data_IF_908986451855
#
_entry.id   IF_908986451855
#
_cell.length_a   1.000
_cell.length_b   1.000
_cell.length_c   1.000
_cell.angle_alpha   90.00
_cell.angle_beta   90.00
_cell.angle_gamma   90.00
#
_symmetry.space_group_name_H-M   'P 1'
#
loop_
_entity.id
_entity.type
_entity.pdbx_description
1 polymer ?
#
# COMPACT_ATOMS: atom_id res chain seq x y z
N UNK A 1 -26.43 -10.25 24.36
CA UNK A 1 -27.30 -10.80 23.11
C UNK A 1 -28.71 -12.03 23.17
N UNK A 2 -27.65 -13.10 23.75
CA UNK A 2 -28.83 -14.09 24.02
C UNK A 2 -29.63 -14.17 25.02
N UNK A 3 -29.58 -13.12 26.12
CA UNK A 3 -29.84 -12.83 27.28
C UNK A 3 -30.93 -11.92 26.88
N UNK A 4 -30.41 -11.14 25.98
CA UNK A 4 -32.12 -10.62 25.43
C UNK A 4 -32.99 -11.30 24.48
N UNK A 5 -32.33 -12.02 23.85
CA UNK A 5 -33.13 -13.23 22.89
C UNK A 5 -33.64 -14.47 23.54
N UNK A 6 -33.88 -14.30 25.03
CA UNK A 6 -34.46 -15.68 25.45
C UNK A 6 -33.87 -16.82 25.68
N UNK A 7 -32.60 -17.04 25.19
CA UNK A 7 -32.00 -18.14 24.18
C UNK A 7 -32.08 -18.51 22.50
N UNK A 8 -33.21 -17.84 22.32
CA UNK A 8 -32.95 -17.95 20.81
C UNK A 8 -31.83 -17.28 20.45
N UNK A 9 -31.00 -18.39 19.56
CA UNK A 9 -30.04 -18.01 19.03
C UNK A 9 -29.57 -17.54 17.41
N UNK A 10 -30.64 -17.29 16.54
CA UNK A 10 -31.14 -16.75 15.36
C UNK A 10 -31.16 -15.40 16.06
N UNK A 11 -32.16 -14.66 16.59
CA UNK A 11 -32.67 -13.74 17.62
C UNK A 11 -31.43 -12.79 17.84
N UNK A 12 -30.50 -13.60 18.80
CA UNK A 12 -29.40 -12.88 19.34
C UNK A 12 -28.61 -12.87 18.27
N UNK A 13 -28.45 -13.34 16.70
CA UNK A 13 -27.77 -12.89 15.72
C UNK A 13 -28.01 -11.81 15.44
N UNK A 14 -29.46 -11.72 14.72
CA UNK A 14 -29.77 -10.04 14.87
C UNK A 14 -29.64 -8.99 15.71
N UNK A 15 -30.04 -9.49 16.47
CA UNK A 15 -29.29 -8.29 17.82
C UNK A 15 -27.83 -7.91 18.08
N UNK A 16 -26.99 -9.09 17.72
CA UNK A 16 -25.53 -8.85 17.57
C UNK A 16 -25.39 -7.85 16.34
N UNK A 17 -25.78 -8.01 15.07
CA UNK A 17 -26.12 -7.66 14.01
C UNK A 17 -26.66 -5.53 13.77
N UNK A 18 -27.80 -5.14 14.49
CA UNK A 18 -28.33 -4.22 14.89
C UNK A 18 -26.98 -3.62 15.70
N UNK A 19 -26.84 -4.07 16.66
CA UNK A 19 -25.75 -3.37 17.79
C UNK A 19 -24.08 -2.96 17.01
N UNK A 20 -23.98 -3.74 15.96
CA UNK A 20 -22.65 -4.08 15.01
C UNK A 20 -22.87 -2.18 14.64
N UNK A 21 -24.20 -2.12 13.43
CA UNK A 21 -24.57 -1.44 12.72
C UNK A 21 -24.64 0.06 13.72
N UNK A 22 -25.03 0.30 14.71
CA UNK A 22 -25.19 1.14 15.46
C UNK A 22 -23.87 1.66 16.35
N UNK A 23 -23.12 0.75 16.66
CA UNK A 23 -21.36 1.12 16.79
C UNK A 23 -20.92 1.73 15.77
N UNK A 24 -20.95 1.11 14.28
CA UNK A 24 -20.11 1.82 13.28
C UNK A 24 -20.62 3.04 12.66
N UNK A 25 -22.20 3.05 12.80
CA UNK A 25 -22.83 4.46 12.76
C UNK A 25 -21.91 5.71 13.86
N UNK A 26 -22.09 5.35 15.01
CA UNK A 26 -21.60 6.29 15.69
C UNK A 26 -20.26 6.91 15.77
N UNK A 27 -19.20 5.99 15.12
CA UNK A 27 -18.11 5.99 14.96
C UNK A 27 -17.22 6.42 13.49
N UNK A 28 -18.62 6.56 12.50
CA UNK A 28 -17.84 6.55 11.21
C UNK A 28 -17.29 7.70 10.93
N UNK A 29 -17.54 9.16 11.87
CA UNK A 29 -16.92 10.17 11.57
C UNK A 29 -15.74 10.63 12.10
N UNK A 30 -15.16 9.78 12.98
CA UNK A 30 -14.00 9.76 13.97
C UNK A 30 -12.44 9.75 13.16
N UNK A 31 -11.66 10.32 13.15
CA UNK A 31 -10.27 10.04 12.11
C UNK A 31 -9.86 8.60 12.68
N UNK A 32 -9.71 7.47 11.30
CA UNK A 32 -8.88 6.85 11.67
C UNK A 32 -7.45 7.02 10.36
N UNK A 33 -6.87 7.02 10.56
CA UNK A 33 -5.06 7.24 10.12
C UNK A 33 -4.26 5.91 10.10
N UNK A 34 -5.03 5.45 11.35
CA UNK A 34 -3.44 4.10 11.75
C UNK A 34 -4.08 3.36 11.45
N UNK A 35 -3.74 1.51 11.91
CA UNK A 35 -4.19 0.85 11.46
C UNK A 35 -2.92 -0.27 10.65
N UNK A 36 -3.69 -1.29 10.00
CA UNK A 36 -2.34 -1.56 8.95
C UNK A 36 -2.12 -2.05 7.24
N UNK A 37 -1.41 -1.56 6.68
CA UNK A 37 -1.15 -2.10 5.46
C UNK A 37 -1.18 -3.78 5.48
N UNK A 38 -1.71 -4.42 4.47
CA UNK A 38 -0.93 -6.13 4.55
C UNK A 38 -1.26 -6.71 3.19
N UNK A 39 -0.40 -6.95 2.66
CA UNK A 39 0.06 -7.58 1.54
C UNK A 39 0.76 -9.09 1.64
N UNK A 40 0.00 -10.06 0.70
CA UNK A 40 0.34 -11.27 0.64
C UNK A 40 0.60 -11.79 -1.09
N UNK A 41 1.34 -12.78 -0.91
CA UNK A 41 1.41 -13.75 -2.37
C UNK A 41 0.62 -14.83 -2.12
N UNK A 42 -0.28 -15.27 -2.84
CA UNK A 42 -0.62 -16.22 -3.17
C UNK A 42 -0.45 -17.44 -4.36
N UNK A 43 -1.00 -18.89 -4.67
CA UNK A 43 -0.04 -19.41 -6.00
C UNK A 43 -0.19 -18.67 -7.04
N UNK A 44 -1.67 -17.88 -7.27
CA UNK A 44 -1.59 -17.60 -8.78
C UNK A 44 -1.96 -15.54 -8.61
N UNK A 45 -1.99 -15.23 -7.06
CA UNK A 45 -2.01 -13.84 -7.08
C UNK A 45 -1.20 -13.38 -5.92
N UNK A 46 -1.11 -12.19 -6.17
CA UNK A 46 -0.72 -10.93 -4.87
C UNK A 46 -2.00 -9.98 -5.05
N UNK A 47 -1.88 -9.78 -3.28
CA UNK A 47 -2.92 -8.65 -2.66
C UNK A 47 -2.32 -8.37 -1.92
N UNK A 48 -2.99 -6.78 -2.27
CA UNK A 48 -2.46 -5.19 -0.59
C UNK A 48 -3.64 -5.25 -0.33
N UNK A 49 -4.13 -5.11 1.06
CA UNK A 49 -5.20 -4.23 1.68
C UNK A 49 -5.07 -2.81 2.48
N UNK A 50 -5.49 -2.30 2.77
CA UNK A 50 -5.61 -0.88 3.61
C UNK A 50 -6.52 -1.18 4.57
N UNK A 51 -6.64 -1.65 5.83
CA UNK A 51 -7.39 -1.55 7.01
C UNK A 51 -7.09 -0.43 8.12
N UNK A 52 -7.95 0.77 8.20
CA UNK A 52 -7.38 2.00 8.89
C UNK A 52 -8.44 1.59 10.42
N UNK A 53 -7.59 1.68 11.63
CA UNK A 53 -7.97 2.43 13.00
C UNK A 53 -7.88 3.69 13.32
N UNK A 54 -8.91 4.19 14.94
CA UNK A 54 -8.04 5.26 15.47
C UNK A 54 -7.19 5.25 16.43
N UNK A 55 -6.00 4.34 16.37
CA UNK A 55 -5.12 4.31 17.18
C UNK A 55 -4.18 3.04 16.49
N UNK A 56 -3.22 3.11 16.90
CA UNK A 56 -1.82 1.97 16.30
C UNK A 56 -1.90 0.46 17.44
N UNK A 57 -2.61 0.91 18.35
CA UNK A 57 -2.97 -0.33 19.50
C UNK A 57 -3.65 -1.21 18.45
N UNK A 58 -4.31 -0.89 18.01
CA UNK A 58 -5.17 -1.56 17.20
C UNK A 58 -4.39 -2.55 15.72
N UNK A 59 -3.46 -2.15 15.66
CA UNK A 59 -2.61 -2.70 14.83
C UNK A 59 -1.86 -4.18 15.03
N UNK A 60 -2.07 -4.06 16.64
CA UNK A 60 -1.40 -5.13 17.12
C UNK A 60 -2.21 -6.12 17.63
N UNK A 61 -3.70 -5.60 17.98
CA UNK A 61 -5.18 -6.58 18.12
C UNK A 61 -5.17 -7.49 17.60
N UNK A 62 -4.92 -9.25 17.66
CA UNK A 62 -5.10 -10.18 17.07
C UNK A 62 -6.32 -10.19 16.80
N UNK A 63 -7.51 -9.92 16.69
CA UNK A 63 -8.81 -9.97 15.60
C UNK A 63 -8.44 -8.81 14.45
N UNK A 64 -8.40 -7.51 14.99
CA UNK A 64 -7.97 -6.94 13.84
C UNK A 64 -6.93 -7.22 12.70
N UNK A 65 -5.69 -7.79 13.44
CA UNK A 65 -4.90 -9.00 12.62
C UNK A 65 -5.21 -9.68 11.70
N UNK A 66 -5.70 -10.84 12.20
CA UNK A 66 -7.03 -11.76 11.86
C UNK A 66 -7.93 -11.43 10.84
N UNK A 67 -8.67 -10.62 11.07
CA UNK A 67 -9.80 -9.75 10.08
C UNK A 67 -8.77 -9.24 8.73
N UNK A 68 -8.24 -8.34 9.22
CA UNK A 68 -6.88 -7.69 7.94
C UNK A 68 -6.92 -9.08 6.93
N UNK A 69 -5.90 -9.94 7.09
CA UNK A 69 -5.63 -11.42 6.65
C UNK A 69 -6.70 -12.40 6.03
N UNK A 70 -7.85 -12.13 6.67
CA UNK A 70 -9.13 -12.91 6.20
C UNK A 70 -9.16 -11.72 5.08
N UNK A 71 -9.56 -10.30 5.04
CA UNK A 71 -9.97 -9.67 4.22
C UNK A 71 -9.01 -9.59 2.61
N UNK A 72 -7.90 -10.04 2.80
CA UNK A 72 -6.82 -10.12 1.77
C UNK A 72 -7.12 -11.83 1.13
N UNK A 73 -7.45 -12.60 1.96
CA UNK A 73 -8.10 -13.86 1.45
C UNK A 73 -9.12 -13.81 0.29
N UNK A 74 -10.49 -13.21 0.90
CA UNK A 74 -11.61 -12.54 0.35
C UNK A 74 -10.98 -12.27 -1.17
N UNK A 75 -10.20 -10.90 -1.10
CA UNK A 75 -9.93 -10.27 -2.40
C UNK A 75 -9.12 -11.36 -3.11
N UNK A 76 -8.35 -12.12 -2.84
CA UNK A 76 -7.79 -12.93 -3.82
C UNK A 76 -8.38 -14.13 -4.16
N UNK A 77 -9.36 -14.64 -3.55
CA UNK A 77 -10.27 -15.33 -4.03
C UNK A 77 -12.04 -15.48 -4.44
N UNK A 78 -12.51 -14.01 -4.18
CA UNK A 78 -13.26 -13.77 -5.16
C UNK A 78 -13.31 -12.23 -6.06
N UNK A 79 -11.92 -11.75 -5.77
CA UNK A 79 -11.63 -10.64 -6.65
C UNK A 79 -12.45 -9.48 -7.17
N UNK A 80 -13.09 -8.96 -5.79
CA UNK A 80 -14.27 -7.56 -5.91
C UNK A 80 -13.60 -6.70 -6.83
N UNK A 81 -14.97 -6.03 -7.63
CA UNK A 81 -14.08 -4.91 -8.70
C UNK A 81 -13.37 -3.82 -8.09
N UNK A 82 -14.52 -3.74 -6.10
CA UNK A 82 -14.12 -2.63 -5.71
C UNK A 82 -14.27 -2.65 -4.36
N UNK A 83 -14.35 -1.59 -3.29
CA UNK A 83 -14.37 -2.13 -1.75
C UNK A 83 -16.31 -1.86 -1.42
N UNK A 84 -17.04 -1.32 -2.73
CA UNK A 84 -18.17 -1.21 -2.25
C UNK A 84 -19.00 -3.06 -2.59
N UNK A 85 -18.24 -3.70 -3.42
CA UNK A 85 -18.54 -5.06 -3.80
C UNK A 85 -17.35 -6.20 -2.61
N UNK A 86 -16.42 -5.95 -2.31
CA UNK A 86 -15.88 -6.49 -1.12
C UNK A 86 -16.21 -6.35 -0.47
N UNK A 87 -17.01 -5.37 0.46
CA UNK A 87 -17.94 -5.36 1.50
C UNK A 87 -18.71 -6.52 1.17
N UNK A 88 -19.36 -6.58 0.47
CA UNK A 88 -20.93 -8.05 -0.28
C UNK A 88 -20.25 -9.00 -0.41
N UNK A 89 -19.01 -9.32 -0.30
CA UNK A 89 -18.20 -10.60 -0.31
C UNK A 89 -18.29 -11.54 1.18
N UNK A 90 -18.57 -13.07 0.51
CA UNK A 90 -18.82 -13.65 1.77
C UNK A 90 -17.07 -13.96 2.43
N UNK A 91 -17.25 -13.46 4.03
CA UNK A 91 -16.87 -14.13 4.92
C UNK A 91 -17.05 -14.40 6.23
N UNK A 92 -16.60 -15.63 6.58
CA UNK A 92 -17.18 -16.46 7.92
C UNK A 92 -18.94 -16.94 7.39
N UNK A 93 -19.38 -16.63 8.32
CA UNK A 93 -21.00 -17.09 8.44
C UNK A 93 -21.38 -15.98 7.78
N UNK A 94 -21.06 -14.81 7.41
CA UNK A 94 -21.77 -13.41 7.01
C UNK A 94 -20.82 -13.00 5.73
N UNK A 95 -20.86 -11.55 5.57
CA UNK A 95 -20.03 -10.92 4.51
C UNK A 95 -18.88 -10.50 5.11
N UNK A 96 -18.23 -9.75 4.75
CA UNK A 96 -17.15 -8.61 5.52
C UNK A 96 -17.83 -7.39 5.98
N UNK A 97 -18.76 -6.79 5.18
CA UNK A 97 -19.73 -6.00 6.16
C UNK A 97 -19.97 -6.40 7.61
N UNK A 98 -20.38 -7.46 7.27
CA UNK A 98 -21.26 -8.08 8.94
C UNK A 98 -20.04 -8.20 9.76
N UNK A 99 -18.65 -8.87 8.93
CA UNK A 99 -17.29 -9.23 10.10
C UNK A 99 -16.82 -8.19 10.72
N UNK A 100 -16.57 -6.98 9.58
CA UNK A 100 -16.13 -5.46 10.38
C UNK A 100 -16.86 -5.28 11.12
N UNK A 101 -18.55 -4.96 10.87
CA UNK A 101 -19.25 -4.53 11.98
C UNK A 101 -19.44 -5.17 13.17
N UNK A 102 -19.33 -6.56 13.61
CA UNK A 102 -18.79 -7.24 14.58
C UNK A 102 -17.23 -6.98 15.24
N UNK A 103 -16.40 -6.52 14.23
CA UNK A 103 -15.19 -6.13 15.09
C UNK A 103 -15.02 -4.77 15.43
N UNK A 104 -15.49 -3.99 15.04
CA UNK A 104 -16.14 -2.36 15.47
C UNK A 104 -16.90 -2.31 16.61
N UNK A 105 -17.62 -3.29 16.99
CA UNK A 105 -18.25 -3.53 18.31
C UNK A 105 -17.43 -4.16 19.36
N UNK A 106 -16.52 -5.04 18.82
CA UNK A 106 -15.55 -5.79 19.96
C UNK A 106 -14.57 -4.63 20.77
N UNK A 107 -13.54 -3.88 19.59
CA UNK A 107 -12.84 -3.22 19.46
C UNK A 107 -13.25 -1.84 19.95
N UNK A 108 -14.22 -1.69 19.47
CA UNK A 108 -14.74 -0.56 20.03
C UNK A 108 -14.02 1.30 18.83
N UNK A 109 -13.32 0.83 18.23
CA UNK A 109 -12.29 2.22 17.12
C UNK A 109 -13.87 2.37 16.25
N UNK A 110 -13.40 3.30 15.41
CA UNK A 110 -13.47 3.38 13.75
C UNK A 110 -12.55 2.69 13.21
N UNK A 111 -13.17 1.80 12.45
CA UNK A 111 -12.32 0.88 11.78
C UNK A 111 -13.01 0.54 10.34
N UNK A 112 -11.93 0.90 9.05
CA UNK A 112 -12.45 1.25 7.93
C UNK A 112 -11.64 0.17 7.24
N UNK A 113 -12.55 -0.59 6.03
CA UNK A 113 -11.42 -1.14 5.25
C UNK A 113 -11.55 -0.10 3.64
N UNK A 114 -10.00 0.60 3.62
CA UNK A 114 -9.80 1.76 3.05
C UNK A 114 -9.56 1.38 1.28
N UNK A 115 -8.49 0.73 0.85
CA UNK A 115 -8.53 -0.11 -0.24
C UNK A 115 -7.94 -1.09 -0.26
N UNK A 116 -7.78 -1.68 -1.45
CA UNK A 116 -7.22 -2.89 -2.00
C UNK A 116 -6.89 -2.80 -2.91
N UNK A 117 -5.64 -3.71 -3.55
CA UNK A 117 -5.08 -4.07 -4.97
C UNK A 117 -4.56 -5.80 -5.32
N UNK A 118 -4.71 -6.41 -6.06
CA UNK A 118 -4.67 -7.13 -6.82
C UNK A 118 -4.15 -7.76 -8.08
N UNK A 119 -3.20 -8.84 -7.57
CA UNK A 119 -2.57 -8.57 -9.70
C UNK A 119 -2.66 -10.38 -9.71
N UNK A 120 -2.80 -10.78 -10.90
CA UNK A 120 -3.04 -11.98 -11.00
C UNK A 120 -1.73 -12.34 -11.90
N UNK A 121 -0.97 -13.94 -11.71
CA UNK A 121 -0.23 -14.11 -12.03
C UNK A 121 1.15 -14.12 -11.48
N UNK A 122 2.39 -14.49 -12.10
CA UNK A 122 3.45 -14.19 -10.88
C UNK A 122 4.06 -12.85 -10.43
N UNK A 123 3.58 -12.85 -8.72
CA UNK A 123 3.64 -11.55 -8.22
C UNK A 123 4.70 -12.02 -6.73
N UNK A 124 5.16 -10.89 -6.53
CA UNK A 124 5.83 -10.76 -4.69
C UNK A 124 5.33 -10.00 -4.09
N UNK A 125 4.93 -9.92 -2.73
CA UNK A 125 4.65 -9.13 -1.72
C UNK A 125 5.49 -9.24 -0.81
N UNK A 126 5.23 -7.90 -0.09
CA UNK A 126 6.24 -7.19 0.73
C UNK A 126 5.60 -6.95 1.94
N UNK A 127 5.83 -6.71 3.25
CA UNK A 127 5.10 -5.66 3.97
C UNK A 127 6.19 -5.42 5.03
N UNK A 128 6.86 -3.93 5.31
CA UNK A 128 7.64 -3.40 6.02
C UNK A 128 6.74 -2.41 7.07
N UNK A 129 7.39 -2.60 8.44
CA UNK A 129 7.54 -1.97 9.68
C UNK A 129 6.10 -2.45 10.19
N UNK A 130 5.65 -3.60 10.28
CA UNK A 130 4.65 -3.98 11.07
C UNK A 130 3.61 -3.27 10.40
N UNK A 131 3.31 -3.60 9.04
CA UNK A 131 1.88 -3.05 8.59
C UNK A 131 2.26 -1.52 8.20
N UNK A 132 3.12 -0.92 8.40
CA UNK A 132 3.18 0.68 8.22
C UNK A 132 3.44 0.84 6.47
N UNK A 133 3.43 -0.49 5.82
CA UNK A 133 3.93 0.01 4.37
C UNK A 133 3.69 -1.45 3.98
N UNK A 134 3.34 -1.71 2.90
CA UNK A 134 2.49 -2.93 1.59
C UNK A 134 3.07 -2.68 0.19
N UNK A 135 3.62 -3.77 -0.30
CA UNK A 135 4.00 -3.97 -1.73
C UNK A 135 3.55 -5.12 -2.01
N UNK A 136 3.02 -5.02 -3.67
CA UNK A 136 2.79 -6.08 -4.53
C UNK A 136 3.44 -5.65 -5.73
N UNK A 137 4.48 -6.74 -6.30
CA UNK A 137 4.90 -6.48 -7.87
C UNK A 137 4.72 -7.76 -8.56
N UNK A 138 4.02 -7.35 -9.79
CA UNK A 138 3.90 -8.48 -10.92
C UNK A 138 4.70 -8.81 -11.54
N UNK A 139 4.94 -9.78 -12.02
CA UNK A 139 6.06 -10.02 -13.09
C UNK A 139 5.62 -10.64 -14.14
N UNK A 140 6.02 -10.57 -15.61
CA UNK A 140 6.09 -11.07 -17.23
C UNK A 140 7.15 -12.43 -17.15
N UNK A 141 7.31 -13.38 -17.19
CA UNK A 141 8.14 -14.61 -17.09
C UNK A 141 7.66 -15.82 -17.56
N UNK A 142 7.98 -17.16 -17.45
CA UNK A 142 7.52 -18.60 -17.94
C UNK A 142 7.27 -18.95 -16.67
N UNK A 143 6.26 -20.09 -16.21
CA UNK A 143 6.38 -20.77 -14.95
C UNK A 143 7.68 -21.49 -14.72
N UNK A 144 8.76 -21.98 -15.47
CA UNK A 144 10.01 -22.69 -14.88
C UNK A 144 10.64 -22.25 -14.35
N UNK A 145 11.01 -20.34 -14.50
CA UNK A 145 11.49 -19.31 -14.23
C UNK A 145 10.64 -18.80 -12.92
N UNK A 146 9.55 -19.04 -12.67
CA UNK A 146 8.64 -18.54 -11.73
C UNK A 146 8.88 -19.43 -10.31
N UNK A 147 8.85 -20.72 -10.57
CA UNK A 147 8.91 -22.10 -9.91
C UNK A 147 10.61 -21.39 -9.09
N UNK A 148 11.19 -21.14 -9.33
CA UNK A 148 12.59 -21.29 -9.04
C UNK A 148 13.04 -20.47 -7.42
N UNK A 149 13.33 -21.15 -6.51
CA UNK A 149 13.37 -20.21 -5.40
C UNK A 149 13.71 -19.10 -5.33
N UNK A 150 15.08 -18.98 -6.28
CA UNK A 150 15.86 -17.38 -6.79
C UNK A 150 15.02 -16.61 -6.94
N UNK A 151 13.88 -17.23 -8.04
CA UNK A 151 12.86 -15.70 -8.28
C UNK A 151 11.81 -15.54 -7.24
N UNK A 152 11.61 -16.54 -6.17
CA UNK A 152 10.99 -15.70 -5.02
C UNK A 152 11.72 -14.56 -4.01
N UNK A 153 13.03 -14.94 -4.66
CA UNK A 153 14.10 -14.14 -3.60
C UNK A 153 14.01 -13.16 -4.56
N UNK A 154 14.25 -12.81 -5.68
CA UNK A 154 14.46 -11.62 -6.48
C UNK A 154 13.00 -10.89 -6.23
N UNK A 155 11.85 -11.41 -6.46
CA UNK A 155 10.83 -10.71 -6.24
C UNK A 155 10.31 -10.31 -5.05
N UNK A 156 10.99 -10.64 -3.84
CA UNK A 156 10.98 -9.95 -2.42
C UNK A 156 11.61 -9.11 -2.66
N UNK A 157 12.91 -8.52 -3.28
CA UNK A 157 13.91 -8.02 -3.52
C UNK A 157 13.35 -6.48 -4.16
N UNK A 158 12.87 -6.53 -4.94
CA UNK A 158 12.04 -6.00 -5.80
C UNK A 158 10.57 -4.87 -5.16
N UNK A 159 10.02 -6.07 -4.26
CA UNK A 159 9.42 -5.58 -3.63
C UNK A 159 9.66 -4.66 -2.15
N UNK A 160 10.58 -5.01 -1.53
CA UNK A 160 11.74 -4.42 -0.56
C UNK A 160 11.91 -2.84 -1.37
N UNK A 161 12.70 -2.82 -2.19
CA UNK A 161 12.63 -1.84 -3.19
C UNK A 161 11.98 -0.56 -3.21
N UNK A 162 11.09 -1.35 -3.57
CA UNK A 162 9.29 -0.46 -3.94
C UNK A 162 9.26 0.46 -2.63
N UNK A 163 9.06 -0.66 -1.39
CA UNK A 163 8.88 -0.29 -0.15
C UNK A 163 9.92 1.10 0.22
N UNK A 164 11.63 0.99 0.25
CA UNK A 164 12.46 1.67 0.44
C UNK A 164 12.67 2.94 -0.64
N UNK A 165 12.16 2.81 -1.20
CA UNK A 165 12.60 3.96 -2.68
C UNK A 165 11.91 4.50 -3.26
N UNK A 166 10.62 3.99 -2.61
CA UNK A 166 8.93 4.88 -3.21
C UNK A 166 8.68 5.29 -4.41
N UNK A 167 9.04 4.46 -5.07
CA UNK A 167 9.39 5.08 -7.02
C UNK A 167 7.26 5.74 -7.05
N UNK A 168 7.73 6.46 -7.70
CA UNK A 168 6.32 6.88 -8.49
C UNK A 168 5.68 5.89 -9.66
N UNK A 169 6.88 5.67 -10.30
CA UNK A 169 6.57 5.35 -11.69
C UNK A 169 7.41 4.02 -12.26
N UNK A 170 6.84 3.40 -13.07
CA UNK A 170 7.70 1.88 -13.24
C UNK A 170 8.98 2.11 -14.25
N UNK A 171 9.04 3.12 -15.12
CA UNK A 171 9.66 3.14 -16.47
C UNK A 171 9.49 4.97 -16.84
N UNK A 172 10.19 5.22 -17.41
CA UNK A 172 10.27 6.50 -17.85
C UNK A 172 9.05 6.86 -18.71
N UNK A 173 8.61 5.86 -19.62
CA UNK A 173 7.73 6.17 -20.37
C UNK A 173 6.33 6.39 -19.44
N UNK A 174 6.30 5.89 -18.61
CA UNK A 174 5.11 5.81 -17.96
C UNK A 174 4.89 7.47 -17.06
N UNK A 175 5.69 8.16 -17.21
CA UNK A 175 5.89 9.33 -16.64
C UNK A 175 5.01 10.23 -17.25
N UNK A 176 4.41 10.60 -16.60
CA UNK A 176 3.08 11.88 -17.89
C UNK A 176 3.74 13.21 -17.90
N UNK A 177 3.74 13.35 -19.86
CA UNK A 177 3.99 14.88 -19.91
C UNK A 177 3.98 15.88 -19.09
N UNK A 178 2.91 16.19 -19.05
CA UNK A 178 2.46 17.38 -18.06
C UNK A 178 3.41 17.19 -16.53
N UNK A 179 3.74 15.97 -16.13
CA UNK A 179 4.44 15.81 -14.99
C UNK A 179 6.00 16.44 -15.51
N UNK A 180 6.27 15.88 -16.47
CA UNK A 180 7.95 16.09 -17.45
C UNK A 180 8.07 17.75 -17.73
N UNK A 181 7.15 18.11 -18.22
CA UNK A 181 7.25 19.55 -18.27
C UNK A 181 7.21 20.36 -17.08
N UNK A 182 6.55 20.07 -16.25
CA UNK A 182 6.82 20.77 -14.79
C UNK A 182 7.54 20.43 -13.94
N UNK A 183 8.55 19.38 -14.47
CA UNK A 183 9.71 18.85 -14.01
C UNK A 183 11.06 20.06 -14.53
N UNK A 184 10.94 19.86 -15.83
CA UNK A 184 11.33 21.06 -16.12
C UNK A 184 11.45 22.16 -16.20
N UNK A 185 10.20 23.01 -16.36
CA UNK A 185 9.78 24.67 -15.67
C UNK A 185 10.67 24.45 -14.30
N UNK A 186 10.95 23.48 -13.17
CA UNK A 186 11.11 23.58 -12.01
C UNK A 186 12.92 23.68 -12.03
N UNK A 187 13.29 22.70 -12.60
CA UNK A 187 14.70 22.79 -13.22
C UNK A 187 15.14 24.14 -13.98
N UNK A 188 14.92 24.54 -14.99
CA UNK A 188 14.91 26.22 -15.47
C UNK A 188 14.72 27.03 -14.74
N UNK A 189 13.88 27.14 -13.30
CA UNK A 189 13.66 28.04 -12.62
C UNK A 189 14.52 28.04 -11.33
N UNK A 190 15.30 27.06 -10.74
CA UNK A 190 16.52 26.89 -10.36
C UNK A 190 17.56 26.92 -10.81
N UNK A 191 17.82 27.20 -12.48
CA UNK A 191 18.73 27.20 -12.68
C UNK A 191 18.89 28.91 -12.98
N UNK A 192 17.54 29.63 -13.38
CA UNK A 192 17.87 31.14 -12.85
C UNK A 192 18.44 31.83 -12.18
N UNK A 193 18.01 30.94 -10.90
CA UNK A 193 18.39 31.82 -9.87
C UNK A 193 19.93 31.22 -8.77
N UNK A 194 20.25 30.04 -9.74
CA UNK A 194 21.93 30.01 -9.47
C UNK A 194 23.14 30.58 -10.33
N UNK A 195 23.91 31.20 -9.90
CA UNK A 195 24.53 32.39 -9.85
C UNK A 195 25.54 31.78 -11.10
N UNK A 196 25.68 30.33 -11.20
CA UNK A 196 26.43 29.49 -12.49
C UNK A 196 26.32 29.23 -13.44
N UNK A 197 24.92 29.38 -13.47
CA UNK A 197 23.89 28.92 -14.30
C UNK A 197 22.66 30.19 -15.19
N UNK A 198 22.48 31.19 -14.00
CA UNK A 198 21.81 32.57 -14.52
C UNK A 198 22.28 32.99 -15.96
N UNK A 199 23.45 32.84 -15.89
CA UNK A 199 23.83 33.58 -16.99
C UNK A 199 24.10 33.38 -18.82
N UNK A 200 23.69 32.01 -18.07
CA UNK A 200 24.23 30.83 -19.54
C UNK A 200 23.34 31.31 -20.69
N UNK A 201 22.96 30.76 -22.00
CA UNK A 201 22.33 31.28 -23.01
C UNK A 201 21.16 30.27 -23.02
N UNK A 202 20.16 30.56 -22.95
CA UNK A 202 18.54 29.65 -22.75
C UNK A 202 18.51 28.18 -24.08
N UNK A 203 19.24 28.23 -25.03
CA UNK A 203 19.70 26.94 -25.82
C UNK A 203 20.83 26.03 -24.74
N UNK A 204 21.61 26.50 -24.07
CA UNK A 204 22.31 25.40 -23.03
C UNK A 204 21.73 25.02 -22.06
N UNK A 205 20.57 26.27 -21.42
CA UNK A 205 20.18 25.88 -20.10
C UNK A 205 19.19 24.54 -20.06
N UNK A 206 18.38 24.51 -21.65
CA UNK A 206 17.35 23.70 -22.14
C UNK A 206 17.99 22.28 -21.77
N UNK A 207 19.66 22.08 -22.66
CA UNK A 207 20.43 21.01 -22.44
C UNK A 207 20.53 20.42 -21.32
N UNK A 208 20.69 21.69 -20.52
CA UNK A 208 21.40 21.05 -18.80
C UNK A 208 19.50 20.50 -18.17
N UNK A 209 18.49 20.99 -18.62
CA UNK A 209 17.60 20.64 -18.05
C UNK A 209 17.31 19.36 -18.73
N UNK A 210 17.48 18.57 -19.91
CA UNK A 210 16.93 17.69 -20.07
C UNK A 210 18.08 16.85 -19.43
N UNK A 211 19.13 16.95 -18.73
CA UNK A 211 20.55 16.26 -18.10
C UNK A 211 19.98 16.27 -16.88
N UNK A 212 19.06 17.25 -16.29
CA UNK A 212 18.71 17.07 -14.63
C UNK A 212 17.44 16.21 -14.61
N UNK A 213 16.62 15.95 -15.82
CA UNK A 213 15.56 15.25 -15.91
C UNK A 213 16.03 13.94 -15.48
N UNK A 214 17.04 13.46 -16.26
CA UNK A 214 17.64 11.95 -15.83
C UNK A 214 17.80 11.96 -14.49
N UNK A 215 18.08 13.34 -13.43
CA UNK A 215 18.25 12.70 -12.29
C UNK A 215 16.72 12.40 -11.77
N UNK A 216 15.48 13.32 -11.47
CA UNK A 216 14.27 12.81 -11.77
C UNK A 216 13.85 11.49 -12.12
N UNK A 217 14.26 10.56 -13.31
CA UNK A 217 13.89 9.26 -13.83
C UNK A 217 14.88 8.64 -12.56
N UNK A 218 16.12 8.61 -12.04
CA UNK A 218 16.64 7.87 -10.99
C UNK A 218 15.91 8.29 -9.81
N UNK A 219 15.31 8.79 -9.77
CA UNK A 219 14.16 9.29 -8.38
C UNK A 219 13.51 8.62 -8.25
N UNK A 220 12.28 8.82 -9.48
CA UNK A 220 11.01 8.22 -9.51
C UNK A 220 10.74 6.95 -9.88
N UNK A 221 11.62 6.69 -10.96
CA UNK A 221 11.45 5.63 -11.69
C UNK A 221 11.97 4.28 -11.09
N UNK A 222 11.10 3.42 -10.86
CA UNK A 222 11.45 2.11 -10.44
C UNK A 222 12.81 1.34 -11.03
N UNK A 223 12.94 1.07 -12.08
CA UNK A 223 13.66 0.51 -13.15
C UNK A 223 15.11 1.30 -13.01
N UNK A 224 14.85 2.47 -12.78
CA UNK A 224 16.17 3.15 -13.14
C UNK A 224 16.69 4.06 -11.90
N UNK A 225 16.22 3.13 -10.71
CA UNK A 225 16.61 3.80 -9.02
C UNK A 225 17.70 2.66 -9.00
N UNK A 226 18.82 3.45 -8.03
CA UNK A 226 19.82 2.56 -7.53
C UNK A 226 18.93 1.58 -6.49
N UNK A 227 19.64 0.17 -6.87
CA UNK A 227 19.21 -0.75 -6.36
C UNK A 227 19.77 -0.41 -4.87
N UNK A 228 18.81 -0.98 -3.77
CA UNK A 228 18.82 -1.01 -2.37
C UNK A 228 19.74 -1.54 -2.00
N UNK A 229 20.06 -2.93 -2.57
CA UNK A 229 21.02 -4.03 -1.40
C UNK A 229 22.75 -3.73 -2.68
N UNK A 230 22.78 -3.36 -3.65
CA UNK A 230 24.18 -2.97 -4.07
C UNK A 230 23.62 -1.80 -5.09
N UNK A 231 24.55 -0.27 -4.46
CA UNK A 231 24.39 0.82 -4.94
C UNK A 231 24.92 0.93 -6.18
N UNK A 232 25.65 0.07 -6.28
CA UNK A 232 26.51 -0.19 -7.91
C UNK A 232 25.74 -0.25 -8.93
N UNK A 233 24.88 -0.73 -8.68
CA UNK A 233 23.91 -1.57 -10.12
C UNK A 233 22.30 -0.80 -10.11
N UNK A 234 21.71 -0.20 -10.48
CA UNK A 234 20.11 0.37 -11.20
C UNK A 234 19.25 -1.44 -11.29
N UNK A 235 18.05 -0.89 -10.58
CA UNK A 235 17.36 -2.21 -10.39
C UNK A 235 17.04 -2.90 -12.08
N UNK A 236 17.44 -2.06 -13.40
CA UNK A 236 17.04 -2.62 -14.26
C UNK A 236 18.31 -3.93 -14.37
N UNK A 237 19.38 -3.23 -14.05
CA UNK A 237 20.55 -4.03 -14.30
C UNK A 237 20.32 -5.53 -13.53
N UNK A 238 19.64 -5.29 -12.69
CA UNK A 238 19.52 -6.38 -11.17
C UNK A 238 18.38 -7.40 -12.08
N UNK A 239 17.59 -6.93 -12.60
CA UNK A 239 16.12 -7.63 -13.43
C UNK A 239 17.30 -8.18 -14.44
N UNK A 240 17.90 -8.29 -15.11
CA UNK A 240 18.76 -8.57 -16.25
C UNK A 240 19.79 -9.33 -15.81
N UNK A 241 20.30 -9.32 -14.77
CA UNK A 241 21.84 -10.05 -14.24
C UNK A 241 20.55 -11.26 -13.95
N UNK A 242 19.42 -11.03 -13.10
CA UNK A 242 18.66 -11.98 -12.36
C UNK A 242 18.17 -13.08 -13.52
N UNK A 243 17.40 -12.90 -14.85
CA UNK A 243 17.15 -13.38 -15.93
C UNK A 243 18.04 -14.09 -16.48
N UNK A 244 19.06 -13.67 -16.81
CA UNK A 244 20.55 -14.43 -17.13
C UNK A 244 20.79 -15.95 -16.33
N UNK A 245 20.67 -15.22 -14.94
CA UNK A 245 21.18 -16.30 -13.63
C UNK A 245 20.02 -17.95 -13.90
N UNK A 246 18.81 -16.89 -14.41
CA UNK A 246 17.55 -17.92 -14.01
C UNK A 246 17.35 -18.77 -15.36
N UNK A 247 18.09 -18.09 -16.54
CA UNK A 247 17.91 -18.79 -17.78
C UNK A 247 16.68 -18.34 -18.86
N UNK A 248 15.90 -17.09 -18.39
CA UNK A 248 14.83 -16.78 -19.28
C UNK A 248 14.40 -15.26 -18.94
N UNK A 249 13.47 -15.07 -19.20
CA UNK A 249 13.36 -13.55 -19.32
C UNK A 249 12.37 -13.17 -18.50
N UNK A 250 12.64 -12.17 -17.63
CA UNK A 250 12.13 -11.34 -16.62
C UNK A 250 11.89 -9.73 -16.80
N UNK A 251 10.82 -9.33 -16.77
CA UNK A 251 9.81 -8.12 -16.47
C UNK A 251 9.36 -7.70 -15.68
N UNK A 252 9.07 -6.68 -14.74
CA UNK A 252 8.86 -6.00 -13.77
C UNK A 252 7.50 -5.45 -14.65
N UNK A 253 6.45 -5.64 -14.49
CA UNK A 253 4.96 -5.77 -15.06
C UNK A 253 4.22 -4.01 -14.75
N UNK A 254 4.10 -4.23 -13.39
CA UNK A 254 3.28 -3.42 -12.39
C UNK A 254 3.99 -3.40 -10.75
N UNK A 255 3.54 -2.54 -10.38
CA UNK A 255 3.83 -2.85 -8.56
C UNK A 255 2.69 -1.66 -8.06
N UNK A 256 2.40 -2.22 -7.44
CA UNK A 256 1.14 -1.17 -6.20
C UNK A 256 2.29 -0.94 -4.57
N UNK A 257 2.07 -0.14 -3.91
CA UNK A 257 2.35 0.30 -2.92
C UNK A 257 1.33 1.17 -2.04
N UNK A 258 1.43 0.38 -0.72
CA UNK A 258 0.66 1.71 -0.04
C UNK A 258 0.92 1.67 1.60
N UNK A 259 0.94 2.76 1.54
CA UNK A 259 1.52 3.77 3.23
C UNK A 259 0.49 3.97 3.61
N UNK A 260 0.29 3.39 4.96
CA UNK A 260 -0.86 3.29 6.00
C UNK A 260 -1.08 4.44 6.35
N UNK A 261 -2.36 5.08 6.08
CA UNK A 261 -2.93 6.66 6.44
C UNK A 261 -2.61 7.20 5.73
N UNK A 262 -1.91 7.29 4.58
CA UNK A 262 -1.12 8.37 3.44
C UNK A 262 -2.58 8.80 2.64
N UNK A 263 -2.29 10.22 2.90
CA UNK A 263 -3.53 11.30 2.35
C UNK A 263 -4.09 11.67 3.26
N UNK A 264 -4.79 10.50 4.29
CA UNK A 264 -5.60 11.14 5.66
C UNK A 264 -5.65 11.98 6.68
N UNK A 265 -6.31 12.51 7.22
CA UNK A 265 -5.82 13.61 8.02
C UNK A 265 -5.86 12.52 9.53
N UNK A 266 -4.64 13.07 9.86
CA UNK A 266 -3.76 12.55 11.33
C UNK A 266 -4.26 13.56 12.53
N UNK A 267 -5.03 12.62 13.34
CA UNK A 267 -5.28 13.24 14.63
C UNK A 267 -4.35 13.88 15.24
N UNK A 268 -4.13 15.11 15.12
CA UNK A 268 -2.97 16.18 15.94
C UNK A 268 -3.28 15.76 17.50
N UNK A 269 -2.19 14.49 18.32
CA UNK A 269 -1.52 14.22 19.73
C UNK A 269 -1.40 15.47 20.80
N UNK A 270 -1.94 16.45 21.01
CA UNK A 270 -1.07 17.57 21.40
C UNK A 270 -1.15 16.83 22.95
N UNK A 271 -0.29 16.08 23.35
CA UNK A 271 -0.39 15.06 24.47
C UNK A 271 0.05 15.61 25.94
N UNK A 272 0.80 17.23 25.59
CA UNK A 272 0.63 17.83 26.45
C UNK A 272 -0.59 18.71 26.92
N UNK A 273 -1.30 19.18 26.22
CA UNK A 273 -2.56 19.61 26.53
C UNK A 273 -3.49 18.65 26.87
N UNK A 274 -3.54 17.38 26.20
CA UNK A 274 -4.49 16.00 27.27
C UNK A 274 -3.76 15.98 28.02
N UNK A 275 -2.82 15.91 28.87
CA UNK A 275 -2.28 15.66 30.21
C UNK A 275 -2.79 16.69 30.86
N UNK A 276 -2.85 18.43 30.55
CA UNK A 276 -3.12 19.45 31.05
C UNK A 276 -4.34 19.36 31.04
N UNK A 277 -5.57 19.18 30.25
CA UNK A 277 -6.58 18.96 30.60
C UNK A 277 -7.25 18.23 31.42
N UNK A 278 -6.51 16.56 31.58
CA UNK A 278 -6.94 16.01 32.64
C UNK A 278 -6.67 16.07 34.13
N UNK A 279 -5.41 16.88 34.29
CA UNK A 279 -5.40 17.51 35.28
C UNK A 279 -6.16 18.86 35.98
N UNK A 280 -6.68 19.31 34.50
CA UNK A 280 -7.79 19.90 35.20
C UNK A 280 -9.10 19.85 35.74
N UNK A 281 -9.55 18.26 35.73
CA UNK A 281 -10.89 17.59 35.57
C UNK A 281 -11.34 16.88 36.83
#
# INVERSE_FOLDING_TARGET
ALTQADGDFEKAIEILREQGLAAANKKAGRIAAEGMVYAVSFDNCAVVVEVNAETDFVAKNDKFVDFTKNLAKVVADENPADVEALMACKMGDGTVDDALKALILVIKENIKVRRFARYEGHCAAYVHGGGTHGVIVKFETSDDVAAKPEFAAFGKDIAMQVAAANPSYLNESDVPEDVLAKEKEIVLAQMANDPKTANKPDAIKEKMAIGKLGKFYKEACLVDQAFIKDGGMDVKKYVADTAKALGGDIKIASFTHFTKGEGLEKRNEDFAAEVAAAIKG
#
